data_IF_719439991559
#
_entry.id   IF_719439991559
#
_cell.length_a   1.000
_cell.length_b   1.000
_cell.length_c   1.000
_cell.angle_alpha   90.00
_cell.angle_beta   90.00
_cell.angle_gamma   90.00
#
_symmetry.space_group_name_H-M   'P 1'
#
loop_
_entity.id
_entity.type
_entity.pdbx_description
1 polymer ?
#
# COMPACT_ATOMS: atom_id res chain seq x y z
N UNK A 1 -6.85 -19.40 9.82
CA UNK A 1 -6.87 -18.07 10.02
C UNK A 1 -6.25 -17.44 10.09
N UNK A 2 -5.55 -17.33 10.11
CA UNK A 2 -4.78 -15.90 10.65
C UNK A 2 -3.75 -15.51 9.58
N UNK A 3 -4.40 -15.73 7.90
CA UNK A 3 -3.44 -15.42 7.32
C UNK A 3 -3.23 -13.89 7.17
N UNK A 4 -4.18 -13.23 7.53
CA UNK A 4 -3.94 -11.56 7.38
C UNK A 4 -3.17 -11.29 8.34
N UNK A 5 -2.45 -12.15 9.70
CA UNK A 5 -2.02 -11.63 10.74
C UNK A 5 -0.28 -12.03 10.02
N UNK A 6 0.11 -12.33 8.86
CA UNK A 6 1.37 -12.45 8.29
C UNK A 6 2.06 -11.11 8.64
N UNK A 7 3.27 -10.84 8.89
CA UNK A 7 3.84 -9.39 8.94
C UNK A 7 3.98 -9.08 7.18
N UNK A 8 3.58 -7.96 6.71
CA UNK A 8 3.16 -7.93 5.14
C UNK A 8 4.29 -6.00 5.68
N UNK A 9 5.21 -5.99 4.20
CA UNK A 9 5.63 -4.58 3.66
C UNK A 9 4.75 -4.81 2.77
N UNK A 10 4.19 -3.15 2.73
CA UNK A 10 3.31 -2.30 1.34
C UNK A 10 3.61 -1.44 0.97
N UNK A 11 3.64 -1.21 -0.25
CA UNK A 11 3.46 0.41 -0.49
C UNK A 11 2.00 0.84 -1.28
N UNK A 12 1.59 2.01 -1.25
CA UNK A 12 0.40 2.02 -1.26
C UNK A 12 0.74 3.82 -2.47
N UNK A 13 -0.33 3.87 -3.60
CA UNK A 13 0.43 5.25 -4.17
C UNK A 13 -1.13 6.20 -4.38
N UNK A 14 -0.86 7.80 -4.45
CA UNK A 14 -2.41 8.16 -4.65
C UNK A 14 -3.04 7.78 -6.11
N UNK A 15 -2.27 7.50 -6.90
CA UNK A 15 -2.32 6.92 -8.44
C UNK A 15 -1.41 6.59 -8.78
N UNK A 16 -0.89 6.01 -10.10
CA UNK A 16 0.06 5.75 -11.20
C UNK A 16 0.97 7.27 -11.22
N UNK A 17 2.19 6.49 -10.57
CA UNK A 17 3.14 7.26 -10.88
C UNK A 17 3.02 8.79 -9.37
N UNK A 18 1.96 8.18 -8.78
CA UNK A 18 1.66 9.75 -8.03
C UNK A 18 2.11 9.34 -6.65
N UNK A 19 1.80 9.79 -5.18
CA UNK A 19 2.80 9.94 -4.15
C UNK A 19 2.68 8.85 -3.31
N UNK A 20 3.80 8.19 -3.20
CA UNK A 20 3.92 6.67 -2.29
C UNK A 20 4.32 6.88 -1.11
N UNK A 21 3.47 5.91 -0.68
CA UNK A 21 4.07 5.74 1.35
C UNK A 21 4.24 3.67 1.48
N UNK A 22 5.31 3.99 2.17
CA UNK A 22 5.82 2.58 2.32
C UNK A 22 5.33 2.55 3.89
N UNK A 23 4.81 1.18 4.28
CA UNK A 23 4.64 1.39 5.43
C UNK A 23 4.47 -0.77 6.19
N UNK A 24 4.90 -0.86 7.10
CA UNK A 24 4.31 -2.46 7.57
C UNK A 24 3.43 -2.93 8.58
N UNK A 25 2.92 -3.79 8.76
CA UNK A 25 1.69 -4.07 9.12
C UNK A 25 1.62 -6.05 9.64
N UNK A 26 1.23 -6.42 10.72
CA UNK A 26 1.13 -7.49 10.95
C UNK A 26 -0.36 -7.92 10.34
N UNK A 27 -1.22 -7.10 9.74
CA UNK A 27 -2.92 -7.47 9.35
C UNK A 27 -2.74 -6.42 8.39
N UNK A 28 -2.69 -6.86 7.04
CA UNK A 28 -3.04 -5.81 5.80
C UNK A 28 -4.12 -5.90 5.84
N UNK A 29 -5.00 -6.54 5.60
CA UNK A 29 -6.13 -5.69 5.49
C UNK A 29 -6.94 -4.61 5.99
N UNK A 30 -6.58 -4.93 7.71
CA UNK A 30 -6.87 -3.71 8.88
C UNK A 30 -6.20 -2.91 8.18
N UNK A 31 -5.29 -2.92 8.14
CA UNK A 31 -4.54 -1.29 7.69
C UNK A 31 -5.11 -0.68 6.87
N UNK A 32 -5.49 -1.45 5.56
CA UNK A 32 -5.61 -0.62 4.51
C UNK A 32 -7.30 -0.09 4.48
N UNK A 33 -7.89 -0.58 5.53
CA UNK A 33 -9.36 -0.05 5.88
C UNK A 33 -8.63 1.36 6.34
N UNK A 34 -7.85 1.29 7.71
CA UNK A 34 -8.04 2.59 8.98
C UNK A 34 -6.87 3.89 7.55
N UNK A 35 -6.31 3.01 6.53
CA UNK A 35 -5.95 3.81 5.25
C UNK A 35 -6.96 4.68 4.87
N UNK A 36 -8.24 3.57 4.52
CA UNK A 36 -9.36 4.46 3.28
C UNK A 36 -10.03 5.04 4.24
N UNK A 37 -9.98 4.56 5.54
CA UNK A 37 -11.19 5.68 6.70
C UNK A 37 -10.16 6.99 6.54
N UNK A 38 -9.49 6.82 7.24
CA UNK A 38 -8.58 8.40 7.47
C UNK A 38 -8.39 9.06 6.33
N UNK A 39 -8.60 9.16 5.30
CA UNK A 39 -8.84 10.02 4.11
C UNK A 39 -9.59 10.53 4.15
N UNK A 40 -10.67 10.58 5.31
CA UNK A 40 -11.94 11.41 5.11
C UNK A 40 -11.37 12.31 6.16
N UNK A 41 -10.44 12.36 7.17
CA UNK A 41 -10.18 13.67 7.58
C UNK A 41 -8.91 13.90 8.62
N UNK A 42 -7.96 12.65 7.75
CA UNK A 42 -6.66 12.69 8.09
C UNK A 42 -5.24 13.16 7.12
N UNK A 43 -4.02 12.97 7.41
CA UNK A 43 -3.38 13.61 6.37
C UNK A 43 -3.47 13.01 5.27
N UNK A 44 -3.70 12.05 5.24
CA UNK A 44 -3.39 11.16 3.76
C UNK A 44 -4.82 11.70 2.86
N UNK A 45 -5.92 12.05 3.41
CA UNK A 45 -7.01 12.72 2.39
C UNK A 45 -6.73 14.09 1.68
N UNK A 46 -5.64 14.58 1.65
CA UNK A 46 -5.14 15.88 0.93
C UNK A 46 -4.59 15.16 -0.47
N UNK A 47 -4.07 13.71 -0.30
CA UNK A 47 -3.24 12.98 -1.21
C UNK A 47 -3.90 11.81 -1.97
N UNK A 48 -4.79 11.00 -0.96
CA UNK A 48 -5.65 10.17 -1.50
C UNK A 48 -4.26 8.81 -1.31
N UNK A 49 -3.66 8.85 -0.63
CA UNK A 49 -2.49 7.41 -0.56
C UNK A 49 -3.33 6.50 -0.52
N UNK A 50 -4.17 5.68 -0.87
CA UNK A 50 -4.51 4.69 -0.27
C UNK A 50 -4.77 3.46 -1.10
N UNK A 51 -4.10 3.17 -2.34
CA UNK A 51 -4.32 2.40 -3.42
C UNK A 51 -3.20 1.65 -3.11
N UNK A 52 -3.51 0.45 -2.89
CA UNK A 52 -2.21 -0.74 -2.55
C UNK A 52 -1.50 -1.12 -3.75
N UNK A 53 -0.52 -0.78 -4.42
CA UNK A 53 0.41 -1.48 -5.53
C UNK A 53 0.97 -2.16 -5.06
N UNK A 54 1.59 -2.87 -4.02
CA UNK A 54 2.43 -3.72 -4.10
C UNK A 54 2.66 -4.14 -3.06
N UNK A 55 3.27 -5.49 -2.04
CA UNK A 55 3.28 -6.01 -0.78
C UNK A 55 4.05 -7.13 -1.04
N UNK A 56 4.62 -7.63 0.46
CA UNK A 56 5.27 -8.57 0.24
C UNK A 56 5.26 -9.63 1.87
N UNK A 57 4.91 -10.28 1.73
CA UNK A 57 5.12 -10.87 3.09
C UNK A 57 6.39 -11.83 3.63
N UNK A 58 6.77 -11.50 5.11
CA UNK A 58 8.05 -11.56 5.63
C UNK A 58 7.48 -13.03 6.73
N UNK A 59 8.74 -13.93 7.05
CA UNK A 59 8.42 -14.31 7.96
C UNK A 59 8.07 -14.60 9.32
N UNK A 60 8.77 -12.80 9.66
CA UNK A 60 8.67 -12.48 11.05
C UNK A 60 8.73 -10.81 11.03
N UNK A 61 8.09 -10.32 12.05
CA UNK A 61 8.15 -8.38 11.96
C UNK A 61 9.49 -7.85 11.67
N UNK A 62 10.32 -9.02 11.98
CA UNK A 62 11.62 -8.46 12.22
C UNK A 62 11.82 -8.21 10.77
N UNK A 63 11.98 -9.08 10.25
CA UNK A 63 12.24 -9.13 8.63
C UNK A 63 11.71 -8.19 7.72
N UNK A 64 10.27 -7.99 8.00
CA UNK A 64 9.55 -6.92 7.57
C UNK A 64 9.88 -5.26 7.95
N UNK A 65 10.15 -5.36 8.85
CA UNK A 65 10.54 -4.04 9.47
C UNK A 65 11.79 -3.45 8.60
N UNK A 66 12.87 -4.74 8.87
CA UNK A 66 13.88 -4.20 8.27
C UNK A 66 13.44 -3.62 6.61
N UNK A 67 12.92 -4.43 5.91
CA UNK A 67 12.70 -4.50 4.51
C UNK A 67 12.33 -3.03 3.93
N UNK A 68 11.07 -2.63 5.35
CA UNK A 68 10.59 -1.28 5.06
C UNK A 68 11.38 -0.29 5.33
N UNK A 69 12.38 -0.20 6.25
CA UNK A 69 13.23 0.23 6.48
C UNK A 69 14.13 1.11 5.13
N UNK A 70 14.42 -0.04 4.24
CA UNK A 70 15.10 -0.26 3.43
C UNK A 70 14.76 0.59 2.30
N UNK A 71 13.47 -0.05 1.69
CA UNK A 71 12.30 0.43 0.64
C UNK A 71 12.87 2.09 1.01
N UNK A 72 12.07 2.84 2.25
CA UNK A 72 12.03 3.87 2.81
C UNK A 72 13.09 4.81 2.25
N UNK A 73 14.65 4.13 1.71
CA UNK A 73 15.75 4.87 1.48
C UNK A 73 15.86 4.80 0.60
N UNK A 74 15.07 3.93 -0.47
CA UNK A 74 15.42 4.24 -2.16
C UNK A 74 15.33 5.19 -2.56
N UNK A 75 15.45 5.69 -3.24
CA UNK A 75 14.79 6.69 -4.44
C UNK A 75 13.85 6.02 -4.80
N UNK A 76 13.35 7.26 -5.37
CA UNK A 76 11.81 6.67 -6.11
C UNK A 76 11.64 6.35 -6.96
N UNK A 77 13.09 6.16 -8.37
CA UNK A 77 12.89 5.23 -9.55
C UNK A 77 12.79 3.73 -8.83
N UNK A 78 14.10 3.33 -8.12
CA UNK A 78 14.09 2.40 -7.56
C UNK A 78 12.27 1.53 -6.76
N UNK A 79 11.54 2.39 -6.64
CA UNK A 79 10.53 1.79 -5.91
C UNK A 79 9.71 1.99 -6.98
N UNK A 80 9.57 2.46 -7.77
CA UNK A 80 8.99 2.25 -9.03
C UNK A 80 8.67 1.21 -9.96
N UNK A 81 9.96 0.75 -9.81
CA UNK A 81 11.03 -0.44 -10.54
C UNK A 81 10.12 -1.43 -9.70
N UNK A 82 10.63 -1.87 -8.63
CA UNK A 82 9.79 -2.69 -7.63
C UNK A 82 8.35 -2.65 -7.83
N UNK A 83 7.35 -1.95 -7.43
CA UNK A 83 6.42 -1.75 -8.04
C UNK A 83 5.79 -2.56 -9.64
N UNK A 84 6.29 -1.81 -10.54
CA UNK A 84 6.29 -2.47 -11.95
C UNK A 84 7.16 -4.06 -11.96
N UNK A 85 7.93 -4.57 -11.66
CA UNK A 85 8.03 -5.64 -11.81
C UNK A 85 6.69 -6.83 -12.11
N UNK A 86 6.09 -6.40 -10.77
CA UNK A 86 4.74 -7.46 -10.51
C UNK A 86 3.60 -6.81 -10.72
N UNK A 87 3.08 -5.41 -10.94
CA UNK A 87 2.10 -4.60 -10.80
C UNK A 87 2.47 -3.57 -12.11
N UNK A 88 2.49 -3.80 -13.39
CA UNK A 88 3.09 -2.98 -14.01
C UNK A 88 1.82 -1.99 -14.56
N UNK A 89 1.13 -1.79 -14.32
CA UNK A 89 -0.25 -0.99 -14.70
C UNK A 89 -0.47 -0.28 -12.93
N UNK A 90 -0.43 -0.70 -12.07
CA UNK A 90 -0.40 0.10 -10.73
C UNK A 90 -2.09 0.05 -10.22
N UNK A 91 -2.74 -1.04 -10.73
CA UNK A 91 -3.73 -1.64 -9.88
C UNK A 91 -3.75 -1.59 -8.53
N UNK A 92 -5.04 -1.39 -7.66
CA UNK A 92 -4.87 -1.71 -6.88
C UNK A 92 -5.22 -2.89 -6.33
N UNK A 93 -4.58 -3.40 -5.38
CA UNK A 93 -4.19 -4.89 -5.21
C UNK A 93 -5.38 -5.67 -4.38
N UNK A 94 -5.81 -4.44 -3.47
CA UNK A 94 -6.83 -4.52 -2.56
C UNK A 94 -8.00 -4.99 -3.01
N UNK A 95 -8.23 -5.13 -4.04
CA UNK A 95 -9.51 -5.43 -4.48
C UNK A 95 -9.46 -6.66 -4.87
N UNK A 96 -8.13 -7.59 -5.20
CA UNK A 96 -8.29 -8.95 -4.81
C UNK A 96 -8.08 -9.68 -3.91
N UNK A 97 -7.83 -8.71 -2.35
CA UNK A 97 -7.71 -9.29 -1.07
C UNK A 97 -8.90 -8.71 -0.78
N UNK A 98 -10.06 -8.51 -1.00
CA UNK A 98 -11.45 -8.74 -1.07
C UNK A 98 -12.04 -6.87 -0.64
N UNK A 99 -10.99 -5.93 -0.77
CA UNK A 99 -11.50 -4.66 -0.52
C UNK A 99 -12.39 -3.93 -1.89
N UNK A 100 -13.71 -3.45 -1.17
CA UNK A 100 -14.38 -2.28 -2.37
C UNK A 100 -13.33 -1.63 -2.67
N UNK A 101 -13.84 -1.37 -4.79
CA UNK A 101 -12.73 -0.08 -5.02
C UNK A 101 -13.12 1.27 -4.50
N UNK A 102 -12.05 1.85 -4.82
CA UNK A 102 -11.74 3.25 -3.92
C UNK A 102 -13.08 3.95 -4.96
N UNK A 103 -13.75 4.86 -4.05
CA UNK A 103 -14.84 5.55 -4.63
C UNK A 103 -14.32 7.05 -5.20
N UNK A 104 -13.66 7.14 -4.98
CA UNK A 104 -13.67 8.99 -5.61
C UNK A 104 -13.22 8.85 -6.50
N UNK A 105 -12.00 8.62 -6.89
CA UNK A 105 -12.08 8.79 -8.05
C UNK A 105 -12.81 9.15 -8.92
N UNK A 106 -14.07 8.55 -9.08
CA UNK A 106 -14.62 9.06 -10.18
C UNK A 106 -14.61 9.87 -10.11
N UNK A 107 -15.13 10.05 -9.16
CA UNK A 107 -16.27 11.48 -9.45
C UNK A 107 -15.68 12.24 -9.31
N UNK A 108 -15.29 12.63 -9.77
CA UNK A 108 -14.67 13.68 -10.06
C UNK A 108 -15.34 13.92 -10.57
N UNK A 109 -15.23 13.80 -10.81
CA UNK A 109 -15.62 13.98 -11.97
C UNK A 109 -15.32 14.25 -12.07
#
# INVERSE_FOLDING_TARGET
>A
MHAHFDPVVYLLASRRNGTLYAGVTSDLIKRLYQHRESQSDGFTKDYGVCRLVWFEQHATMEHAIIREKRIKKWNRSWKISLIEEANPDWDDLAIGLGLAPLPSLRVRG
#
